data_IF_842322964670
#
_entry.id   IF_842322964670
#
_cell.length_a   1.000
_cell.length_b   1.000
_cell.length_c   1.000
_cell.angle_alpha   90.00
_cell.angle_beta   90.00
_cell.angle_gamma   90.00
#
_symmetry.space_group_name_H-M   'P 1'
#
loop_
_entity.id
_entity.type
_entity.pdbx_description
1 polymer ?
#
# COMPACT_ATOMS: atom_id res chain seq x y z
N UNK A 1 8.10 12.40 0.19
CA UNK A 1 7.45 12.57 -1.00
C UNK A 1 6.13 13.96 -0.61
N UNK A 2 6.70 15.30 -1.62
CA UNK A 2 5.50 15.94 -1.38
C UNK A 2 4.37 15.65 -2.61
N UNK A 3 2.85 15.63 -2.22
CA UNK A 3 2.06 15.68 -3.05
C UNK A 3 1.68 16.20 -3.95
N UNK A 4 2.28 17.96 -3.84
CA UNK A 4 1.76 18.85 -5.06
C UNK A 4 2.33 18.61 -6.19
N UNK A 5 3.64 18.54 -6.03
CA UNK A 5 4.49 17.87 -7.06
C UNK A 5 4.18 16.58 -8.17
N UNK A 6 3.21 15.83 -7.63
CA UNK A 6 2.83 14.87 -8.33
C UNK A 6 2.03 15.14 -9.75
N UNK A 7 2.17 14.70 -10.72
CA UNK A 7 1.83 14.90 -12.19
C UNK A 7 0.82 14.35 -12.22
N UNK A 8 -0.69 14.42 -12.31
CA UNK A 8 -1.73 14.09 -12.64
C UNK A 8 -1.97 13.77 -13.95
N UNK A 9 -2.33 12.55 -14.39
CA UNK A 9 -1.82 12.04 -16.24
C UNK A 9 -3.65 11.65 -16.48
N UNK A 10 -4.21 11.62 -17.17
CA UNK A 10 -5.24 11.44 -17.73
C UNK A 10 -6.42 12.12 -16.92
N UNK A 11 -7.61 10.73 -16.45
CA UNK A 11 -8.86 11.25 -16.06
C UNK A 11 -8.89 12.30 -14.76
N UNK A 12 -10.01 12.16 -13.88
CA UNK A 12 -10.28 13.39 -12.72
C UNK A 12 -9.96 12.90 -11.74
N UNK A 13 -9.28 13.37 -10.84
CA UNK A 13 -9.35 13.18 -9.39
C UNK A 13 -10.53 12.78 -9.06
N UNK A 14 -10.82 11.17 -8.03
CA UNK A 14 -11.78 11.15 -7.48
C UNK A 14 -11.14 10.54 -5.75
N UNK A 15 -11.06 11.96 -5.18
CA UNK A 15 -11.13 12.04 -3.77
C UNK A 15 -11.86 11.22 -2.89
N UNK A 16 -11.19 10.70 -1.88
CA UNK A 16 -12.23 10.14 -0.74
C UNK A 16 -11.95 10.87 0.67
N UNK A 17 -13.81 10.97 0.99
CA UNK A 17 -13.30 12.36 1.92
C UNK A 17 -13.21 11.35 3.58
N UNK A 18 -12.65 12.22 4.10
CA UNK A 18 -12.50 12.01 5.54
C UNK A 18 -13.38 10.96 6.10
N UNK A 19 -14.56 11.11 6.21
CA UNK A 19 -15.72 10.36 6.71
C UNK A 19 -15.61 8.64 6.46
N UNK A 20 -15.10 9.04 5.17
CA UNK A 20 -15.40 7.21 4.73
C UNK A 20 -13.84 6.48 5.09
N UNK A 21 -12.53 7.15 5.15
CA UNK A 21 -11.19 6.55 6.00
C UNK A 21 -11.68 6.81 7.27
N UNK A 22 -12.41 7.39 8.27
CA UNK A 22 -12.58 7.13 9.34
C UNK A 22 -13.66 6.13 9.68
N UNK A 23 -14.73 5.98 9.18
CA UNK A 23 -15.79 4.98 8.95
C UNK A 23 -15.10 3.98 8.90
N UNK A 24 -14.13 3.28 7.89
CA UNK A 24 -12.91 2.29 8.02
C UNK A 24 -12.06 1.76 9.27
N UNK A 25 -11.59 2.86 9.19
CA UNK A 25 -10.59 2.72 10.55
C UNK A 25 -11.36 2.37 11.80
N UNK A 26 -12.83 2.86 12.17
CA UNK A 26 -13.31 2.25 13.18
C UNK A 26 -13.99 1.09 13.34
N UNK A 27 -14.61 0.88 11.81
CA UNK A 27 -15.01 -0.98 11.41
C UNK A 27 -13.66 -1.65 11.55
N UNK A 28 -11.90 -2.11 11.44
CA UNK A 28 -11.50 -2.33 11.62
C UNK A 28 -10.90 -2.20 12.65
N UNK A 29 -10.75 -1.57 13.86
CA UNK A 29 -10.07 -0.97 14.96
C UNK A 29 -8.85 -0.52 14.40
N UNK A 30 -8.42 0.24 13.90
CA UNK A 30 -7.03 0.48 13.61
C UNK A 30 -6.24 2.21 12.91
N UNK A 31 -5.18 2.10 13.01
CA UNK A 31 -5.27 3.47 12.03
C UNK A 31 -4.63 2.94 11.21
N UNK A 32 -4.71 4.23 10.05
CA UNK A 32 -3.96 3.93 9.26
C UNK A 32 -2.96 4.59 9.11
N UNK A 33 -1.74 4.10 8.18
CA UNK A 33 -0.25 4.74 8.34
C UNK A 33 -0.87 5.78 7.88
N UNK A 34 0.67 6.92 8.74
CA UNK A 34 0.93 8.33 8.60
C UNK A 34 1.02 8.82 6.69
N UNK A 35 0.16 9.73 6.28
CA UNK A 35 -0.04 9.93 4.58
C UNK A 35 -0.44 8.92 4.16
N UNK A 36 -1.42 8.02 4.58
CA UNK A 36 -2.31 7.27 4.10
C UNK A 36 -3.88 8.21 3.85
N UNK A 37 -4.15 9.04 4.54
CA UNK A 37 -5.61 9.51 4.47
C UNK A 37 -5.22 11.01 3.73
N UNK A 38 -3.83 11.34 3.86
CA UNK A 38 -3.68 12.89 2.73
C UNK A 38 -3.97 12.09 1.35
N UNK A 39 -3.24 10.63 0.96
CA UNK A 39 -2.75 10.09 -0.23
C UNK A 39 -4.34 10.16 -1.09
N UNK A 40 -5.32 9.36 -0.07
CA UNK A 40 -6.83 9.26 -0.63
C UNK A 40 -7.12 10.30 -0.60
N UNK A 41 -7.25 11.35 0.41
CA UNK A 41 -8.73 12.24 0.30
C UNK A 41 -7.65 13.17 -0.94
N UNK A 42 -6.66 13.51 -1.21
CA UNK A 42 -6.47 14.41 -1.92
C UNK A 42 -6.50 13.66 -3.83
N UNK A 43 -5.96 12.61 -3.56
CA UNK A 43 -5.90 12.40 -5.28
C UNK A 43 -6.71 10.95 -5.62
N UNK A 44 -7.14 10.15 -4.28
CA UNK A 44 -8.36 9.30 -4.65
C UNK A 44 -7.80 7.81 -5.32
N UNK A 45 -8.79 7.02 -5.47
CA UNK A 45 -8.18 5.96 -6.42
C UNK A 45 -7.20 5.88 -7.59
N UNK A 46 -6.23 5.65 -8.21
CA UNK A 46 -5.52 5.48 -9.21
C UNK A 46 -3.92 4.52 -9.13
N UNK A 47 -3.46 4.62 -10.21
CA UNK A 47 -2.20 4.05 -9.92
C UNK A 47 -0.85 5.25 -9.50
N UNK A 48 0.05 4.83 -8.88
CA UNK A 48 0.75 5.76 -8.88
C UNK A 48 2.24 5.41 -9.37
N UNK A 49 3.33 6.41 -9.64
CA UNK A 49 4.66 5.93 -10.43
C UNK A 49 4.50 5.58 -11.49
N UNK A 50 4.43 6.27 -12.69
CA UNK A 50 3.93 5.32 -13.95
C UNK A 50 3.14 3.96 -13.79
N UNK A 51 2.37 4.12 -13.33
CA UNK A 51 1.11 3.18 -13.14
C UNK A 51 1.86 1.80 -12.70
N UNK A 52 2.71 2.08 -11.71
CA UNK A 52 3.21 0.79 -11.03
C UNK A 52 2.64 0.30 -9.80
N UNK A 53 2.29 1.06 -8.80
CA UNK A 53 1.79 1.25 -7.71
C UNK A 53 0.69 1.84 -8.17
N UNK A 54 -0.65 0.89 -7.13
CA UNK A 54 -2.26 1.16 -6.82
C UNK A 54 -2.68 0.87 -5.20
N UNK A 55 -2.58 2.45 -4.94
CA UNK A 55 -2.85 2.58 -3.10
C UNK A 55 -4.73 2.24 -3.19
N UNK A 56 -4.58 1.50 -2.27
CA UNK A 56 -6.06 1.00 -2.35
C UNK A 56 -6.98 1.93 -1.50
N UNK A 57 -7.92 1.90 -2.12
CA UNK A 57 -9.21 3.28 -1.36
C UNK A 57 -9.88 2.24 0.32
N UNK A 58 -9.71 2.91 1.06
CA UNK A 58 -10.41 2.44 2.33
C UNK A 58 -11.60 1.39 2.36
N UNK A 59 -12.67 1.63 1.17
CA UNK A 59 -13.52 0.38 1.73
C UNK A 59 -13.16 -0.86 0.55
N UNK A 60 -12.32 -0.92 -0.15
CA UNK A 60 -11.68 -1.86 -0.73
C UNK A 60 -11.26 -2.57 0.23
N UNK A 61 -10.22 -1.99 0.95
CA UNK A 61 -9.14 -2.90 2.22
C UNK A 61 -10.50 -3.41 3.06
N UNK A 62 -11.85 -2.42 3.45
CA UNK A 62 -12.24 -3.35 4.52
C UNK A 62 -12.90 -4.26 4.05
N UNK A 63 -13.08 -4.41 2.57
CA UNK A 63 -14.06 -5.70 2.15
C UNK A 63 -13.12 -6.57 1.46
N UNK A 64 -11.71 -6.96 1.35
CA UNK A 64 -10.69 -8.08 0.51
C UNK A 64 -9.94 -8.25 1.65
N UNK A 65 -9.39 -7.41 2.86
CA UNK A 65 -7.91 -7.85 3.96
C UNK A 65 -7.88 -9.28 4.38
N UNK A 66 -9.02 -9.76 4.54
CA UNK A 66 -9.53 -10.94 4.88
C UNK A 66 -8.84 -12.24 3.75
N UNK A 67 -9.24 -12.13 2.59
CA UNK A 67 -8.45 -12.81 1.76
C UNK A 67 -7.10 -12.50 1.57
N UNK A 68 -6.67 -11.57 1.70
CA UNK A 68 -5.15 -11.57 1.61
C UNK A 68 -4.72 -12.16 2.88
N UNK A 69 -5.20 -11.87 3.84
CA UNK A 69 -4.68 -12.76 5.36
C UNK A 69 -4.74 -14.65 4.99
N UNK A 70 -5.91 -14.77 4.31
CA UNK A 70 -6.07 -16.19 3.90
C UNK A 70 -5.22 -17.01 2.84
N UNK A 71 -4.84 -15.93 1.79
CA UNK A 71 -4.00 -16.31 0.72
C UNK A 71 -2.26 -15.98 1.22
N UNK A 72 -1.93 -15.20 1.81
CA UNK A 72 -0.67 -15.07 2.96
C UNK A 72 -0.44 -16.42 3.80
N UNK A 73 -1.64 -17.14 4.75
CA UNK A 73 -1.76 -18.36 5.19
C UNK A 73 -0.98 -19.72 4.13
N UNK A 74 -2.02 -19.70 3.04
CA UNK A 74 -1.73 -20.75 2.03
C UNK A 74 -0.61 -20.53 1.74
N UNK A 75 -0.27 -19.70 0.60
CA UNK A 75 0.90 -19.33 0.49
C UNK A 75 1.92 -18.36 0.50
N UNK A 76 2.39 -19.40 2.08
CA UNK A 76 3.28 -18.14 2.43
C UNK A 76 4.71 -18.69 1.92
N UNK A 77 5.58 -17.87 1.71
CA UNK A 77 7.48 -18.26 1.30
C UNK A 77 8.41 -17.41 1.64
N UNK A 78 8.36 -16.59 2.48
CA UNK A 78 8.92 -15.42 3.20
C UNK A 78 9.64 -15.79 4.54
N UNK A 79 9.95 -17.04 4.79
CA UNK A 79 10.69 -17.47 6.08
C UNK A 79 11.98 -16.67 6.45
N UNK A 80 12.83 -16.71 5.00
CA UNK A 80 13.77 -15.97 5.17
C UNK A 80 13.68 -14.79 6.15
N UNK A 81 12.77 -13.83 5.99
CA UNK A 81 12.80 -12.58 7.25
C UNK A 81 11.78 -12.71 7.85
N UNK A 82 12.01 -13.84 8.98
CA UNK A 82 11.59 -14.02 10.35
C UNK A 82 11.88 -13.00 11.17
N UNK A 83 13.35 -12.35 11.42
CA UNK A 83 13.34 -11.45 12.03
C UNK A 83 12.93 -9.98 11.54
N UNK A 84 12.52 -9.79 10.55
CA UNK A 84 11.90 -8.41 10.08
C UNK A 84 10.69 -8.25 10.11
N UNK A 85 9.87 -9.58 9.91
CA UNK A 85 8.43 -9.59 10.07
C UNK A 85 7.86 -11.12 10.35
N UNK A 86 7.75 -11.87 11.45
CA UNK A 86 7.43 -12.69 11.47
C UNK A 86 6.07 -13.59 11.12
N UNK A 87 5.77 -14.35 10.39
CA UNK A 87 5.01 -15.13 9.97
C UNK A 87 3.53 -14.78 10.62
N UNK A 88 3.33 -15.29 11.47
CA UNK A 88 2.50 -15.03 13.01
C UNK A 88 1.85 -13.71 12.86
N UNK A 89 3.19 -12.36 12.52
CA UNK A 89 2.84 -11.21 12.32
C UNK A 89 2.20 -10.68 11.63
N UNK A 90 2.95 -11.04 10.23
CA UNK A 90 2.12 -10.68 8.71
C UNK A 90 1.17 -11.55 8.65
N UNK A 91 0.51 -12.35 9.49
CA UNK A 91 -1.20 -12.57 8.75
C UNK A 91 -2.14 -11.98 9.55
N UNK A 92 -1.73 -11.33 10.28
CA UNK A 92 -2.61 -10.16 10.95
C UNK A 92 -2.30 -8.63 10.30
N UNK A 93 -1.79 -8.45 9.57
CA UNK A 93 -1.76 -7.15 8.51
C UNK A 93 -2.74 -6.94 7.93
N UNK A 94 -2.33 -6.04 7.27
CA UNK A 94 -3.71 -5.20 6.47
C UNK A 94 -3.02 -4.47 5.32
N UNK A 95 -3.23 -5.38 4.26
CA UNK A 95 -2.66 -4.85 2.83
C UNK A 95 -3.45 -3.17 2.76
N UNK A 96 -2.39 -2.40 2.02
CA UNK A 96 -3.09 -1.10 1.90
C UNK A 96 -2.41 -0.38 0.01
N UNK A 97 -1.27 -1.35 -0.23
CA UNK A 97 -1.01 -0.99 -1.84
C UNK A 97 -0.48 -2.09 -2.76
N UNK A 98 -0.93 -2.65 -4.23
CA UNK A 98 0.11 -3.59 -4.15
C UNK A 98 0.68 -3.26 -5.69
N UNK A 99 1.70 -3.73 -6.11
CA UNK A 99 2.48 -3.14 -7.65
C UNK A 99 1.78 -4.15 -8.69
N UNK A 100 2.04 -3.52 -9.77
CA UNK A 100 1.58 -4.18 -10.81
C UNK A 100 2.12 -5.71 -11.13
N UNK A 101 3.18 -5.66 -10.81
CA UNK A 101 4.45 -6.74 -10.67
C UNK A 101 3.86 -7.69 -9.54
N UNK A 102 2.45 -7.63 -8.17
CA UNK A 102 2.15 -8.55 -7.86
C UNK A 102 2.77 -8.68 -6.44
N UNK A 103 4.13 -7.19 -6.03
CA UNK A 103 4.55 -7.41 -4.81
C UNK A 103 3.33 -6.52 -3.93
N UNK A 104 3.29 -6.59 -2.69
CA UNK A 104 2.26 -6.07 -1.36
C UNK A 104 2.97 -5.69 -0.20
N UNK A 105 2.28 -4.30 -0.21
CA UNK A 105 2.46 -3.55 0.50
C UNK A 105 1.48 -3.12 1.85
N UNK A 106 1.96 -3.95 3.10
CA UNK A 106 1.16 -4.05 4.04
C UNK A 106 1.29 -3.25 5.62
N UNK A 107 1.00 -2.98 6.92
CA UNK A 107 1.09 -2.52 7.80
C UNK A 107 0.42 -3.86 9.05
N UNK A 108 1.15 -3.57 10.18
CA UNK A 108 0.74 -4.18 11.08
C UNK A 108 -0.30 -3.21 12.18
N UNK A 109 -1.69 -4.19 12.47
CA UNK A 109 -2.23 -3.12 12.98
C UNK A 109 -1.89 -2.41 14.50
N UNK A 110 -0.90 -3.06 15.34
CA UNK A 110 -0.33 -2.77 15.90
C UNK A 110 1.05 -1.83 16.20
N UNK A 111 1.59 -1.32 15.19
CA UNK A 111 2.28 -0.83 14.60
C UNK A 111 2.43 -0.41 13.49
N UNK A 112 1.45 1.08 13.20
CA UNK A 112 0.86 1.39 11.76
C UNK A 112 1.52 1.98 11.06
N UNK A 113 2.51 2.82 11.77
CA UNK A 113 4.32 3.49 10.86
C UNK A 113 5.15 2.20 11.18
N UNK A 114 4.72 1.42 10.68
CA UNK A 114 5.41 0.65 10.01
C UNK A 114 5.42 -0.55 8.74
N UNK A 115 5.45 -0.18 7.67
CA UNK A 115 5.43 -1.09 6.48
C UNK A 115 6.42 -1.70 6.25
N UNK A 116 5.64 -2.82 5.54
CA UNK A 116 6.76 -3.93 5.05
C UNK A 116 6.00 -3.98 3.25
N UNK A 117 7.25 -4.38 2.28
CA UNK A 117 6.95 -4.88 1.12
C UNK A 117 6.60 -6.67 1.51
N UNK A 118 5.80 -7.63 0.74
CA UNK A 118 6.36 -8.63 0.25
C UNK A 118 6.21 -8.74 -1.08
N UNK A 119 7.12 -9.17 -1.23
CA UNK A 119 7.51 -9.02 -2.94
C UNK A 119 6.93 -10.36 -3.27
N UNK A 120 6.41 -10.45 -4.50
CA UNK A 120 6.24 -11.77 -5.00
C UNK A 120 7.40 -12.76 -5.78
N UNK A 121 8.55 -12.28 -6.50
CA UNK A 121 9.85 -12.74 -6.98
C UNK A 121 10.95 -13.07 -5.82
N UNK A 122 10.67 -12.51 -4.73
CA UNK A 122 11.66 -12.54 -3.64
C UNK A 122 11.56 -13.52 -2.02
N UNK A 123 12.05 -13.86 -1.42
CA UNK A 123 11.71 -14.94 -0.10
C UNK A 123 12.38 -13.70 1.00
N UNK A 124 12.62 -12.28 0.37
CA UNK A 124 12.63 -11.48 1.66
C UNK A 124 12.06 -10.48 2.36
N UNK A 125 11.39 -10.18 2.76
CA UNK A 125 10.02 -8.97 3.51
C UNK A 125 11.18 -7.76 3.50
N UNK A 126 10.80 -6.34 2.68
CA UNK A 126 11.40 -5.16 3.44
C UNK A 126 10.59 -4.35 4.69
N UNK A 127 11.33 -4.04 5.31
CA UNK A 127 10.53 -2.33 5.98
C UNK A 127 11.16 -1.48 5.08
N UNK A 128 9.71 -0.76 4.56
CA UNK A 128 10.21 0.19 3.90
C UNK A 128 10.07 1.64 3.67
N UNK A 129 9.40 1.68 5.05
CA UNK A 129 8.80 3.41 5.42
C UNK A 129 8.45 3.29 6.94
N UNK A 130 8.21 4.54 7.42
CA UNK A 130 7.27 5.09 8.53
C UNK A 130 6.55 5.85 8.39
N UNK A 131 5.79 6.26 6.97
CA UNK A 131 5.07 6.80 6.53
C UNK A 131 4.46 6.22 5.26
N UNK A 132 3.21 6.51 4.72
CA UNK A 132 3.30 6.26 2.92
C UNK A 132 3.70 6.26 2.37
N UNK A 133 4.05 7.72 2.37
CA UNK A 133 4.95 8.61 0.94
C UNK A 133 6.39 7.76 1.22
N UNK A 134 7.15 7.47 2.28
CA UNK A 134 8.95 6.70 2.40
C UNK A 134 8.03 5.55 1.56
N UNK A 135 7.41 4.83 2.08
CA UNK A 135 7.28 3.37 0.87
C UNK A 135 7.08 3.33 -0.45
N UNK A 136 6.13 4.27 -0.23
CA UNK A 136 5.80 4.38 -1.92
C UNK A 136 7.26 5.44 -2.81
N UNK A 137 8.24 5.48 -2.03
CA UNK A 137 9.26 6.56 -2.77
C UNK A 137 9.99 5.08 -2.64
N UNK A 138 9.88 4.30 -1.76
CA UNK A 138 11.14 3.24 -1.47
C UNK A 138 10.68 1.95 -2.84
N UNK A 139 9.31 2.04 -3.11
CA UNK A 139 9.08 0.83 -4.25
C UNK A 139 9.70 1.72 -5.65
N UNK A 140 9.24 3.20 -6.15
CA UNK A 140 9.79 3.36 -7.20
C UNK A 140 11.11 3.67 -7.29
N UNK A 141 11.87 3.74 -6.43
CA UNK A 141 13.20 4.32 -6.42
C UNK A 141 14.42 3.71 -5.90
N UNK A 142 13.99 2.71 -5.23
CA UNK A 142 14.90 1.67 -4.10
C UNK A 142 16.33 1.08 -5.32
N UNK A 143 15.41 0.42 -6.49
CA UNK A 143 16.26 -0.30 -7.35
C UNK A 143 15.93 -1.76 -6.75
N UNK A 144 15.63 -2.07 -5.71
CA UNK A 144 15.19 -3.42 -5.44
C UNK A 144 14.79 -4.74 -6.09
N UNK A 145 13.12 -4.30 -6.18
CA UNK A 145 12.01 -4.71 -6.55
C UNK A 145 11.87 -4.53 -8.27
N UNK A 146 12.35 -3.44 -9.17
CA UNK A 146 12.62 -2.68 -10.65
C UNK A 146 13.17 -1.77 -10.40
N UNK A 147 13.78 -1.61 -11.60
CA UNK A 147 14.41 -0.21 -12.40
C UNK A 147 14.17 0.96 -11.79
N UNK A 148 14.75 1.96 -10.95
CA UNK A 148 14.48 3.12 -10.49
C UNK A 148 13.51 3.60 -11.24
N UNK A 149 12.00 4.15 -11.62
CA UNK A 149 11.44 4.89 -12.66
C UNK A 149 11.36 6.52 -11.68
N UNK A 150 11.47 7.22 -13.13
CA UNK A 150 12.08 9.04 -12.89
C UNK A 150 10.93 9.54 -12.67
N UNK A 151 9.73 9.43 -12.98
CA UNK A 151 8.37 10.51 -12.28
C UNK A 151 7.82 10.43 -11.58
N UNK A 152 7.07 11.05 -10.69
CA UNK A 152 5.78 11.00 -9.50
C UNK A 152 4.21 11.16 -10.62
N UNK A 153 4.09 10.21 -11.28
CA UNK A 153 2.77 10.54 -11.80
C UNK A 153 1.73 9.83 -10.94
N UNK A 154 0.55 10.25 -11.37
CA UNK A 154 -1.03 9.67 -11.19
C UNK A 154 -2.17 9.67 -11.85
N UNK A 155 -2.40 8.44 -11.93
CA UNK A 155 -3.21 8.05 -13.32
C UNK A 155 -4.70 7.49 -12.73
N UNK A 156 -5.50 8.36 -12.52
CA UNK A 156 -6.84 7.91 -11.60
C UNK A 156 -7.48 7.12 -12.44
N UNK A 157 -8.40 6.26 -11.61
CA UNK A 157 -9.40 5.30 -12.77
C UNK A 157 -10.68 4.60 -11.69
N UNK A 158 -11.60 4.68 -13.13
CA UNK A 158 -12.94 5.13 -12.64
C UNK A 158 -13.74 3.81 -11.64
N UNK A 159 -13.00 2.54 -11.77
CA UNK A 159 -13.88 1.26 -11.73
C UNK A 159 -14.18 0.93 -10.10
N UNK A 160 -15.23 0.59 -9.68
CA UNK A 160 -16.24 0.38 -8.66
C UNK A 160 -15.35 -1.44 -8.06
N UNK A 161 -15.00 -1.20 -6.83
CA UNK A 161 -14.40 -3.03 -6.15
C UNK A 161 -14.95 -3.21 -5.31
#
# INVERSE_FOLDING_TARGET
MNLEVVKVVGGKLNPITDEVVSEVESKLKIRFPVGYREFVTLLGQGFFCESYIRVYPPRRILKEYRDFQKRWTEYWFWDESRDVLPKEKALQAIIIADTMEGDELIFCPDEPDRLYVLPRNKDTIFQVGTTLFEALEWLCRSGILIEPMQDNTFEPFEWEW
#
